data_IF_915605845320
#
_entry.id   IF_915605845320
#
_cell.length_a   1.000
_cell.length_b   1.000
_cell.length_c   1.000
_cell.angle_alpha   90.00
_cell.angle_beta   90.00
_cell.angle_gamma   90.00
#
_symmetry.space_group_name_H-M   'P 1'
#
loop_
_entity.id
_entity.type
_entity.pdbx_description
1 polymer ?
#
# COMPACT_ATOMS: atom_id res chain seq x y z
N UNK A 1 26.48 21.42 14.71
CA UNK A 1 25.15 20.98 14.16
C UNK A 1 24.91 20.15 14.60
N UNK A 2 23.43 19.94 14.70
CA UNK A 2 22.81 18.21 15.81
C UNK A 2 22.41 17.58 14.61
N UNK A 3 21.81 16.25 14.15
CA UNK A 3 21.78 15.84 13.02
C UNK A 3 20.02 15.92 12.85
N UNK A 4 19.97 15.85 11.83
CA UNK A 4 18.20 16.05 11.35
C UNK A 4 17.95 15.33 12.24
N UNK A 5 17.91 13.65 12.42
CA UNK A 5 17.09 13.15 13.81
C UNK A 5 16.87 13.60 14.94
N UNK A 6 17.74 13.77 15.39
CA UNK A 6 18.01 14.65 16.57
C UNK A 6 17.35 16.27 16.96
N UNK A 7 17.05 16.82 16.03
CA UNK A 7 16.15 17.72 15.76
C UNK A 7 14.67 17.64 15.78
N UNK A 8 14.38 16.28 14.92
CA UNK A 8 13.17 15.86 15.15
C UNK A 8 12.79 15.16 16.41
N UNK A 9 13.65 14.90 17.20
CA UNK A 9 13.42 14.22 18.71
C UNK A 9 12.84 15.13 20.00
N UNK A 10 13.05 16.69 19.13
CA UNK A 10 12.88 17.26 20.18
C UNK A 10 11.56 17.75 21.28
N UNK A 11 11.39 18.22 21.91
CA UNK A 11 10.21 18.87 23.32
C UNK A 11 9.12 19.57 21.71
N UNK A 12 10.09 20.19 21.55
CA UNK A 12 9.41 21.61 20.77
C UNK A 12 9.06 21.00 19.63
N UNK A 13 9.88 20.45 18.71
CA UNK A 13 9.15 19.54 16.90
C UNK A 13 8.04 18.33 17.63
N UNK A 14 8.59 17.77 18.75
CA UNK A 14 7.00 16.69 19.27
C UNK A 14 5.47 17.61 19.54
N UNK A 15 5.84 18.56 20.28
CA UNK A 15 5.31 19.78 20.61
C UNK A 15 4.52 20.43 19.50
N UNK A 16 5.22 21.12 18.36
CA UNK A 16 4.94 21.31 16.43
C UNK A 16 3.86 20.49 16.25
N UNK A 17 4.36 18.84 16.12
CA UNK A 17 3.61 17.75 15.28
C UNK A 17 2.08 17.77 16.13
N UNK A 18 2.44 17.46 17.39
CA UNK A 18 1.03 17.05 18.41
C UNK A 18 -0.16 18.25 18.02
N UNK A 19 0.26 19.75 18.15
CA UNK A 19 -0.52 20.37 17.73
C UNK A 19 -1.10 20.69 16.19
N UNK A 20 0.19 20.71 15.33
CA UNK A 20 -0.43 21.03 14.05
C UNK A 20 -1.39 19.59 13.55
N UNK A 21 -1.16 18.76 13.84
CA UNK A 21 -1.95 17.15 13.29
C UNK A 21 -3.16 17.06 14.60
N UNK A 22 -3.41 18.14 15.00
CA UNK A 22 -4.75 17.85 15.95
C UNK A 22 -5.31 16.82 17.13
N UNK A 23 -3.97 16.07 17.41
CA UNK A 23 -3.75 14.91 18.33
C UNK A 23 -2.74 13.93 17.05
N UNK A 24 -2.58 13.36 17.98
CA UNK A 24 -1.68 11.52 16.95
C UNK A 24 -3.33 10.91 16.44
N UNK A 25 -3.89 11.39 15.93
CA UNK A 25 -4.66 10.08 15.13
C UNK A 25 -3.87 8.86 14.65
N UNK A 26 -3.45 8.16 15.79
CA UNK A 26 -3.16 6.90 15.92
C UNK A 26 -3.17 6.11 14.50
N UNK A 27 -1.93 5.92 14.14
CA UNK A 27 -2.14 5.73 12.39
C UNK A 27 -2.76 4.47 12.14
N UNK A 28 -3.92 5.02 11.44
CA UNK A 28 -5.45 3.81 11.43
C UNK A 28 -4.16 2.42 10.84
N UNK A 29 -4.68 1.39 11.62
CA UNK A 29 -4.00 0.24 10.62
C UNK A 29 -4.95 -0.52 10.16
N UNK A 30 -4.64 -0.78 9.04
CA UNK A 30 -5.52 -1.49 8.24
C UNK A 30 -5.99 -3.19 8.65
N UNK A 31 -7.54 -3.26 8.93
CA UNK A 31 -7.90 -4.36 9.18
C UNK A 31 -7.43 -5.50 8.29
N UNK A 32 -7.52 -6.62 9.08
CA UNK A 32 -6.99 -7.41 8.61
C UNK A 32 -7.87 -8.55 7.47
N UNK A 33 -9.29 -8.28 7.65
CA UNK A 33 -10.16 -8.79 6.60
C UNK A 33 -10.98 -7.33 5.99
N UNK A 34 -10.67 -7.24 4.80
CA UNK A 34 -11.47 -6.50 4.22
C UNK A 34 -13.22 -6.10 4.43
N UNK A 35 -13.58 -7.60 4.59
CA UNK A 35 -14.73 -7.89 4.88
C UNK A 35 -15.57 -6.78 6.10
N UNK A 36 -14.13 -6.73 6.91
CA UNK A 36 -14.92 -6.06 8.30
C UNK A 36 -15.41 -4.51 8.05
N UNK A 37 -14.44 -3.65 6.77
CA UNK A 37 -14.89 -2.54 6.57
C UNK A 37 -15.89 -2.59 5.42
N UNK A 38 -17.05 -0.82 5.89
CA UNK A 38 -18.37 -1.13 5.45
C UNK A 38 -18.38 0.46 4.76
N UNK A 39 -17.15 0.94 5.21
CA UNK A 39 -16.84 2.36 4.59
C UNK A 39 -16.26 2.53 2.98
N UNK A 40 -17.05 2.84 2.26
CA UNK A 40 -16.14 2.98 0.50
C UNK A 40 -15.32 3.59 1.13
N UNK A 41 -14.59 4.66 1.53
CA UNK A 41 -13.96 5.56 1.53
C UNK A 41 -12.68 5.05 2.36
N UNK A 42 -12.88 4.58 3.37
CA UNK A 42 -11.76 3.92 3.75
C UNK A 42 -11.15 2.48 2.98
N UNK A 43 -12.05 2.13 2.44
CA UNK A 43 -11.72 0.98 1.62
C UNK A 43 -10.65 1.57 0.60
N UNK A 44 -11.06 2.52 -0.09
CA UNK A 44 -9.85 3.42 -1.35
C UNK A 44 -8.99 4.14 -0.43
N UNK A 45 -8.80 4.45 0.86
CA UNK A 45 -7.79 4.85 1.36
C UNK A 45 -7.08 3.40 1.34
N UNK A 46 -7.13 2.03 1.96
CA UNK A 46 -6.57 1.36 2.13
C UNK A 46 -5.81 0.52 1.15
N UNK A 47 -6.67 0.57 0.05
CA UNK A 47 -6.19 0.58 -1.43
C UNK A 47 -4.97 1.37 -1.86
N UNK A 48 -5.18 2.65 -1.76
CA UNK A 48 -4.11 3.94 -2.19
C UNK A 48 -2.92 2.95 -1.29
N UNK A 49 -3.10 2.57 0.16
CA UNK A 49 -1.90 2.49 1.09
C UNK A 49 -1.21 1.30 0.48
N UNK A 50 -2.06 -0.29 0.27
CA UNK A 50 -1.30 -0.90 -0.74
C UNK A 50 -0.27 -0.54 -1.45
N UNK A 51 -0.94 0.23 -2.97
CA UNK A 51 -0.25 0.60 -4.13
C UNK A 51 1.22 1.33 -3.71
N UNK A 52 1.04 1.99 -2.58
CA UNK A 52 2.33 3.08 -1.85
C UNK A 52 3.35 1.72 -1.26
N UNK A 53 2.90 0.79 -0.40
CA UNK A 53 3.71 -0.14 -0.30
C UNK A 53 4.44 -0.64 -0.95
N UNK A 54 3.42 -1.23 -2.30
CA UNK A 54 4.30 -2.00 -3.40
C UNK A 54 5.15 -1.37 -4.31
N UNK A 55 4.92 -0.04 -4.36
CA UNK A 55 5.66 0.91 -5.01
C UNK A 55 7.32 0.89 -4.21
N UNK A 56 6.95 0.90 -3.06
CA UNK A 56 8.47 1.10 -2.09
C UNK A 56 9.49 0.07 -2.21
N UNK A 57 8.84 -1.21 -2.32
CA UNK A 57 9.04 -2.19 -2.56
C UNK A 57 9.64 -2.95 -3.59
N UNK A 58 9.10 -2.29 -4.82
CA UNK A 58 9.40 -2.53 -6.18
C UNK A 58 11.01 -1.43 -6.85
N UNK A 59 10.89 -0.29 -6.03
CA UNK A 59 11.76 0.63 -5.80
C UNK A 59 13.48 -0.11 -5.05
N UNK A 60 12.63 -0.94 -4.16
CA UNK A 60 13.89 -2.09 -3.41
C UNK A 60 14.28 -3.01 -4.29
N UNK A 61 13.62 -3.29 -5.21
CA UNK A 61 14.15 -4.51 -6.05
C UNK A 61 14.94 -4.26 -6.66
N UNK A 62 14.93 -3.04 -7.87
CA UNK A 62 15.12 -1.78 -8.06
C UNK A 62 17.01 -1.90 -7.79
N UNK A 63 17.06 -2.17 -6.49
CA UNK A 63 18.72 -1.37 -6.10
C UNK A 63 19.83 -2.54 -6.38
N UNK A 64 20.65 -2.66 -7.50
CA UNK A 64 21.67 -3.71 -8.41
C UNK A 64 22.61 -4.37 -6.92
N UNK A 65 22.29 -4.11 -5.70
CA UNK A 65 23.28 -4.64 -4.68
C UNK A 65 22.18 -5.36 -3.70
N UNK A 66 21.19 -5.86 -4.21
CA UNK A 66 20.25 -6.96 -3.07
C UNK A 66 20.49 -8.57 -3.22
N UNK A 67 20.98 -9.22 -2.40
CA UNK A 67 21.38 -10.58 -2.74
C UNK A 67 19.82 -11.42 -3.19
N UNK A 68 20.00 -12.64 -3.71
CA UNK A 68 19.09 -13.23 -4.40
C UNK A 68 18.43 -13.62 -3.16
N UNK A 69 18.36 -13.71 -2.04
CA UNK A 69 17.48 -14.24 -0.98
C UNK A 69 16.47 -13.26 -0.82
N UNK A 70 17.02 -11.82 -0.29
CA UNK A 70 16.08 -10.75 -0.50
C UNK A 70 15.32 -10.41 -1.72
N UNK A 71 15.45 -10.65 -2.49
CA UNK A 71 14.65 -10.38 -4.14
C UNK A 71 13.71 -11.38 -3.63
N UNK A 72 13.83 -12.49 -3.48
CA UNK A 72 12.65 -13.75 -2.99
C UNK A 72 11.97 -13.32 -1.99
N UNK A 73 12.33 -12.89 -0.49
CA UNK A 73 11.62 -12.40 0.04
C UNK A 73 10.87 -11.31 -0.52
N UNK A 74 11.21 -9.97 -0.93
CA UNK A 74 10.28 -8.84 -1.51
C UNK A 74 9.52 -8.90 -2.36
N UNK A 75 9.66 -10.47 -3.59
CA UNK A 75 8.71 -10.90 -4.24
C UNK A 75 7.68 -11.54 -3.60
N UNK A 76 7.65 -12.46 -2.41
CA UNK A 76 6.60 -13.05 -2.03
C UNK A 76 5.87 -11.90 -1.06
N UNK A 77 6.50 -10.78 -0.45
CA UNK A 77 5.80 -9.75 -0.27
C UNK A 77 4.77 -9.17 -0.80
N UNK A 78 5.19 -8.33 -1.97
CA UNK A 78 4.85 -8.30 -2.96
C UNK A 78 3.64 -8.64 -3.40
N UNK A 79 3.36 -9.70 -3.84
CA UNK A 79 2.75 -10.80 -3.77
C UNK A 79 1.63 -10.79 -2.87
N UNK A 80 1.78 -10.80 -1.88
CA UNK A 80 1.12 -10.90 -0.59
C UNK A 80 0.23 -9.54 -0.37
N UNK A 81 0.59 -8.46 -1.21
CA UNK A 81 0.03 -7.18 -0.86
C UNK A 81 -0.55 -6.98 -2.32
N UNK A 82 -0.41 -7.75 -3.49
CA UNK A 82 -1.19 -8.06 -4.70
C UNK A 82 -2.53 -8.45 -4.32
N UNK A 83 -2.35 -9.84 -3.73
CA UNK A 83 -3.66 -10.47 -3.20
C UNK A 83 -4.61 -9.84 -2.17
N UNK A 84 -3.61 -8.84 -1.60
CA UNK A 84 -4.51 -8.15 -0.44
C UNK A 84 -5.21 -7.16 -1.08
N UNK A 85 -4.92 -6.17 -2.05
CA UNK A 85 -5.31 -5.32 -3.13
C UNK A 85 -6.39 -5.61 -3.27
N UNK A 86 -6.57 -6.74 -4.42
CA UNK A 86 -7.79 -7.63 -4.80
C UNK A 86 -8.77 -7.91 -3.78
N UNK A 87 -8.65 -8.07 -2.76
CA UNK A 87 -9.87 -8.35 -1.70
C UNK A 87 -10.04 -6.85 -1.47
N UNK A 88 -9.36 -5.58 -1.75
CA UNK A 88 -9.97 -4.60 -1.16
C UNK A 88 -10.84 -4.02 -2.07
N UNK A 89 -10.12 -4.17 -3.48
CA UNK A 89 -10.64 -3.88 -5.07
C UNK A 89 -12.10 -4.44 -5.04
N UNK A 90 -12.54 -5.81 -4.35
CA UNK A 90 -14.01 -6.50 -4.53
C UNK A 90 -14.59 -6.05 -3.40
N UNK A 91 -14.06 -5.71 -2.55
CA UNK A 91 -14.79 -4.85 -1.13
C UNK A 91 -14.93 -3.65 -1.74
N UNK A 92 -14.72 -2.93 -2.33
CA UNK A 92 -15.10 -1.66 -3.08
C UNK A 92 -16.46 -1.28 -4.08
N UNK A 93 -15.99 -3.01 -4.70
CA UNK A 93 -17.23 -3.34 -5.44
C UNK A 93 -18.29 -3.65 -4.87
N UNK A 94 -18.14 -4.50 -3.92
CA UNK A 94 -19.32 -5.58 -3.29
C UNK A 94 -20.47 -3.39 -2.28
N UNK A 95 -19.63 -2.68 -2.18
CA UNK A 95 -19.99 -1.62 -1.19
C UNK A 95 -20.45 -0.54 -2.28
N UNK A 96 -20.60 -0.82 -4.16
CA UNK A 96 -21.13 -0.19 -5.08
C UNK A 96 -20.43 1.12 -5.54
N UNK A 97 -18.89 0.71 -5.04
CA UNK A 97 -17.59 1.48 -5.73
C UNK A 97 -16.97 1.32 -6.93
N UNK A 98 -16.21 1.98 -7.49
CA UNK A 98 -15.08 1.79 -8.46
C UNK A 98 -14.66 0.57 -9.25
N UNK A 99 -15.04 0.06 -10.22
CA UNK A 99 -14.52 -1.33 -10.30
C UNK A 99 -13.16 -1.21 -10.75
N UNK A 100 -12.30 -1.26 -10.11
CA UNK A 100 -10.41 -1.29 -10.03
C UNK A 100 -10.07 -2.33 -11.01
N UNK A 101 -10.82 -3.61 -10.68
CA UNK A 101 -10.53 -4.55 -11.83
C UNK A 101 -10.59 -4.73 -13.25
N UNK A 102 -11.51 -3.70 -13.76
CA UNK A 102 -11.76 -3.36 -15.18
C UNK A 102 -11.04 -2.21 -15.63
N UNK A 103 -10.96 -1.16 -14.64
CA UNK A 103 -10.35 0.37 -15.08
C UNK A 103 -9.04 0.09 -14.89
N UNK A 104 -8.19 -0.50 -13.82
CA UNK A 104 -6.87 -0.46 -14.16
C UNK A 104 -6.05 -0.77 -15.55
N UNK A 105 -4.71 -0.07 -15.89
CA UNK A 105 -4.45 -0.81 -16.97
C UNK A 105 -4.28 -2.05 -16.25
N UNK A 106 -4.31 -2.96 -17.60
CA UNK A 106 -4.03 -4.40 -17.47
C UNK A 106 -2.64 -4.73 -17.12
N UNK A 107 -2.65 -4.61 -15.80
CA UNK A 107 -0.98 -5.03 -15.81
C UNK A 107 -0.86 -6.73 -16.53
N UNK A 108 -0.56 -6.64 -17.80
CA UNK A 108 -0.34 -7.55 -18.78
C UNK A 108 0.70 -8.85 -18.27
N UNK A 109 -0.14 -9.69 -17.07
CA UNK A 109 0.47 -11.25 -16.51
C UNK A 109 1.98 -11.25 -17.59
N UNK A 110 2.87 -11.50 -16.86
CA UNK A 110 4.54 -11.98 -17.28
C UNK A 110 4.56 -13.16 -17.71
N UNK A 111 3.60 -13.50 -18.59
CA UNK A 111 3.24 -14.53 -19.11
C UNK A 111 2.27 -14.33 -20.78
N UNK A 112 2.81 -13.37 -21.23
CA UNK A 112 2.76 -12.83 -22.54
C UNK A 112 1.10 -13.56 -23.65
N UNK A 113 0.33 -13.95 -22.84
CA UNK A 113 -0.77 -15.06 -23.57
C UNK A 113 -1.85 -14.37 -23.38
N UNK A 114 -2.12 -13.36 -24.46
CA UNK A 114 -3.37 -13.21 -24.51
C UNK A 114 -4.49 -14.12 -24.93
N UNK A 115 -5.15 -14.23 -23.60
CA UNK A 115 -6.48 -15.23 -24.45
C UNK A 115 -7.95 -14.25 -25.04
N UNK A 116 -7.36 -13.65 -26.15
CA UNK A 116 -8.13 -13.31 -27.20
C UNK A 116 -9.29 -13.85 -27.19
N UNK A 117 -11.05 -13.71 -26.66
CA UNK A 117 -11.90 -14.05 -27.35
C UNK A 117 -12.40 -15.30 -27.99
N UNK A 118 -13.42 -16.20 -27.52
CA UNK A 118 -14.56 -16.30 -27.63
C UNK A 118 -15.30 -16.66 -27.01
#
# INVERSE_FOLDING_TARGET
>A
MARNSEKAMTTLARWRAAHLEGGLKEQERRPYLATECDELHKCEKWRRQIIGEVSRKVAQIQNAGLGEFKLRDLNDEINKLLREKGHWEDRIKELGGADYKNVGPKILDTDGKESTLK
#
